data_IF_799095587780
#
_entry.id   IF_799095587780
#
_cell.length_a   1.000
_cell.length_b   1.000
_cell.length_c   1.000
_cell.angle_alpha   90.00
_cell.angle_beta   90.00
_cell.angle_gamma   90.00
#
_symmetry.space_group_name_H-M   'P 1'
#
loop_
_entity.id
_entity.type
_entity.pdbx_description
1 polymer ?
#
# COMPACT_ATOMS: atom_id res chain seq x y z
N UNK A 1 -20.92 5.62 20.15
CA UNK A 1 -20.72 6.42 19.36
C UNK A 1 -19.84 5.64 18.31
N UNK A 2 -19.94 5.02 17.44
CA UNK A 2 -19.08 4.42 16.87
C UNK A 2 -19.61 4.67 14.76
N UNK A 3 -18.77 5.08 14.46
CA UNK A 3 -19.20 5.39 12.95
C UNK A 3 -17.57 6.69 12.15
N UNK A 4 -16.72 5.85 12.14
CA UNK A 4 -16.49 5.98 10.79
C UNK A 4 -14.81 5.44 10.25
N UNK A 5 -15.04 4.61 10.03
CA UNK A 5 -13.77 3.64 9.70
C UNK A 5 -13.72 3.94 8.35
N UNK A 6 -12.75 4.65 8.64
CA UNK A 6 -12.44 5.50 7.34
C UNK A 6 -11.64 4.64 6.10
N UNK A 7 -12.06 4.64 4.58
CA UNK A 7 -11.34 3.61 3.88
C UNK A 7 -9.79 4.75 3.82
N UNK A 8 -9.64 5.45 4.27
CA UNK A 8 -7.90 6.41 3.75
C UNK A 8 -7.56 5.17 5.20
N UNK A 9 -6.22 5.38 4.68
CA UNK A 9 -4.79 4.53 5.55
C UNK A 9 -3.94 5.96 4.94
N UNK A 10 -2.43 6.11 5.65
CA UNK A 10 -1.25 6.52 5.24
C UNK A 10 -0.52 5.67 5.46
N UNK A 11 0.24 5.32 4.25
CA UNK A 11 1.25 4.43 4.28
C UNK A 11 2.62 4.95 4.73
N UNK A 12 3.44 4.80 5.52
CA UNK A 12 5.00 4.61 5.62
C UNK A 12 5.42 4.09 4.48
N UNK A 13 6.44 4.67 3.86
CA UNK A 13 7.72 3.56 2.87
C UNK A 13 8.97 4.63 3.19
N UNK A 14 10.20 3.78 3.20
CA UNK A 14 11.24 4.20 3.21
C UNK A 14 11.84 4.15 1.70
N UNK A 15 13.15 4.97 1.25
CA UNK A 15 13.64 4.24 0.37
C UNK A 15 15.36 4.49 0.29
N UNK A 16 16.00 4.36 -0.59
CA UNK A 16 17.58 4.29 -0.19
C UNK A 16 18.17 5.45 -0.74
N UNK A 17 17.50 6.21 -1.58
CA UNK A 17 17.85 7.50 -2.23
C UNK A 17 16.53 8.45 -2.71
N UNK A 18 17.18 9.93 -3.12
CA UNK A 18 15.76 10.62 -3.25
C UNK A 18 15.37 10.45 -4.32
N UNK A 19 16.43 9.44 -5.25
CA UNK A 19 15.72 9.03 -7.00
C UNK A 19 14.75 8.22 -6.98
N UNK A 20 15.45 7.52 -6.10
CA UNK A 20 14.08 6.04 -5.76
C UNK A 20 12.98 6.86 -4.93
N UNK A 21 12.84 7.65 -4.02
CA UNK A 21 11.85 8.15 -3.47
C UNK A 21 10.65 8.70 -4.51
N UNK A 22 11.65 9.62 -5.35
CA UNK A 22 10.65 10.21 -6.45
C UNK A 22 10.12 9.44 -7.13
N UNK A 23 10.86 7.99 -7.96
CA UNK A 23 10.28 7.24 -8.35
C UNK A 23 9.18 6.68 -8.29
N UNK A 24 9.22 5.91 -6.46
CA UNK A 24 7.85 5.40 -5.85
C UNK A 24 6.72 6.19 -5.90
N UNK A 25 6.69 7.65 -5.49
CA UNK A 25 6.03 8.60 -5.25
C UNK A 25 5.22 9.22 -6.54
N UNK A 26 6.06 9.03 -7.58
CA UNK A 26 5.35 9.45 -9.06
C UNK A 26 5.00 8.09 -9.48
N UNK A 27 5.28 6.70 -9.45
CA UNK A 27 4.25 5.67 -9.60
C UNK A 27 3.09 5.27 -8.89
N UNK A 28 3.33 5.46 -7.47
CA UNK A 28 2.24 5.14 -6.85
C UNK A 28 1.14 6.00 -7.19
N UNK A 29 1.28 7.27 -7.60
CA UNK A 29 0.26 8.55 -7.94
C UNK A 29 -0.24 7.94 -9.09
N UNK A 30 0.39 7.95 -10.32
CA UNK A 30 0.28 7.36 -11.65
C UNK A 30 -0.42 6.90 -12.12
N UNK A 31 -0.46 4.91 -10.81
CA UNK A 31 -1.12 4.23 -11.06
C UNK A 31 -2.27 4.44 -10.25
N UNK A 32 -2.56 5.37 -9.49
CA UNK A 32 -3.97 5.27 -8.78
C UNK A 32 -3.55 4.92 -7.62
N UNK A 33 -2.51 4.07 -7.10
CA UNK A 33 -2.66 3.38 -6.01
C UNK A 33 -2.11 4.24 -4.87
N UNK A 34 -1.78 5.45 -4.91
CA UNK A 34 -1.87 6.44 -3.88
C UNK A 34 -2.59 7.61 -4.48
N UNK A 35 -3.62 8.89 -3.39
CA UNK A 35 -3.93 10.01 -4.17
C UNK A 35 -2.44 11.52 -3.53
N UNK A 36 -1.45 11.28 -2.98
CA UNK A 36 -0.79 11.96 -3.16
C UNK A 36 0.26 11.20 -2.34
N UNK A 37 1.66 11.43 -1.90
CA UNK A 37 2.91 11.11 -1.50
C UNK A 37 3.66 12.32 -1.40
N UNK A 38 4.08 12.34 0.21
CA UNK A 38 4.94 13.25 0.68
C UNK A 38 6.52 12.83 1.18
N UNK A 39 7.40 13.42 0.74
CA UNK A 39 9.14 12.90 0.64
C UNK A 39 9.57 13.81 1.90
N UNK A 40 9.62 12.94 2.80
CA UNK A 40 10.39 14.24 3.61
C UNK A 40 12.14 14.23 3.20
N UNK A 41 12.90 15.38 4.18
CA UNK A 41 14.43 15.43 3.27
C UNK A 41 14.71 14.03 3.96
N UNK A 42 16.13 14.13 3.71
CA UNK A 42 16.87 12.92 4.11
C UNK A 42 16.95 12.89 5.75
N UNK A 43 16.49 11.60 6.08
CA UNK A 43 16.80 10.96 7.45
C UNK A 43 17.72 10.31 7.49
N UNK A 44 18.47 10.00 8.62
CA UNK A 44 18.54 8.34 9.10
C UNK A 44 18.00 7.01 9.77
N UNK A 45 17.84 6.17 9.30
CA UNK A 45 17.64 4.71 9.64
C UNK A 45 17.95 3.69 10.39
N UNK A 46 18.05 3.59 11.52
CA UNK A 46 18.72 2.55 12.63
C UNK A 46 18.41 1.78 12.80
N UNK A 47 18.50 0.74 12.64
CA UNK A 47 18.54 -0.72 12.91
C UNK A 47 19.24 -2.29 13.28
N UNK A 48 18.88 -3.22 13.46
CA UNK A 48 19.81 -4.63 13.46
C UNK A 48 19.34 -5.21 12.64
N UNK A 49 20.23 -5.79 11.78
CA UNK A 49 20.85 -6.77 11.01
C UNK A 49 21.86 -7.60 11.02
N UNK A 50 22.32 -9.19 10.59
CA UNK A 50 22.90 -9.81 11.05
C UNK A 50 23.74 -9.39 12.06
N UNK A 51 23.08 -9.25 13.59
CA UNK A 51 23.97 -9.03 14.41
C UNK A 51 24.33 -8.02 14.62
N UNK A 52 24.50 -6.74 13.83
CA UNK A 52 25.34 -5.76 13.94
C UNK A 52 24.23 -4.53 14.02
N UNK A 53 24.15 -3.08 14.85
CA UNK A 53 23.58 -1.86 14.37
C UNK A 53 23.86 -1.34 13.24
N UNK A 54 22.87 -1.04 12.53
CA UNK A 54 23.27 -0.10 11.18
C UNK A 54 22.62 1.28 11.12
N UNK A 55 23.60 1.92 10.31
CA UNK A 55 22.56 3.21 10.26
C UNK A 55 22.89 3.68 9.02
N UNK A 56 21.53 3.71 8.22
CA UNK A 56 21.65 4.54 6.57
C UNK A 56 20.93 5.67 6.58
N UNK A 57 21.50 6.68 5.57
CA UNK A 57 20.96 7.62 4.69
C UNK A 57 19.31 7.17 4.06
N UNK A 58 18.56 7.71 4.54
CA UNK A 58 17.07 7.22 4.09
C UNK A 58 16.40 8.08 3.63
N UNK A 59 14.88 8.25 3.25
CA UNK A 59 13.99 9.28 2.73
C UNK A 59 12.39 8.43 3.25
N UNK A 60 12.11 9.23 4.21
CA UNK A 60 10.41 8.72 4.05
C UNK A 60 9.60 9.89 3.52
N UNK A 61 8.21 8.28 2.86
CA UNK A 61 7.40 8.74 2.02
C UNK A 61 5.94 8.56 3.07
N UNK A 62 5.40 9.06 2.75
CA UNK A 62 4.23 9.34 3.42
C UNK A 62 2.71 9.33 2.60
N UNK A 63 2.50 7.97 1.98
CA UNK A 63 1.26 7.84 1.09
C UNK A 63 0.31 7.99 1.16
N UNK A 64 -1.06 8.90 0.70
CA UNK A 64 -2.52 9.33 1.35
C UNK A 64 -3.33 8.06 0.39
N UNK A 65 -3.77 7.18 0.92
CA UNK A 65 -4.29 6.25 -0.20
C UNK A 65 -5.85 5.38 0.51
N UNK A 66 -6.61 4.28 0.05
CA UNK A 66 -7.30 3.36 0.51
C UNK A 66 -6.88 2.46 1.13
N UNK A 67 -7.60 1.87 1.98
CA UNK A 67 -7.22 0.38 2.40
C UNK A 67 -7.15 -0.85 1.21
N UNK A 68 -8.41 -0.37 0.30
CA UNK A 68 -8.18 -1.08 -0.70
C UNK A 68 -6.78 -1.39 -2.08
N UNK A 69 -6.40 0.04 -1.91
CA UNK A 69 -5.10 -0.24 -2.32
C UNK A 69 -3.94 -0.78 -2.10
N UNK A 70 -3.90 -1.59 -0.79
CA UNK A 70 -2.56 -1.77 0.17
C UNK A 70 -1.79 -2.62 -0.17
N UNK A 71 -2.46 -3.62 -1.16
CA UNK A 71 -1.89 -5.20 -1.67
C UNK A 71 -1.17 -4.99 -2.26
N UNK A 72 -2.15 -4.11 -3.49
CA UNK A 72 -1.33 -3.44 -5.15
C UNK A 72 -0.58 -2.71 -5.15
N UNK A 73 -0.35 -1.43 -4.02
CA UNK A 73 1.12 -0.63 -3.98
C UNK A 73 1.94 -1.69 -3.06
N UNK A 74 2.09 -2.22 -2.33
CA UNK A 74 2.58 -3.45 -1.70
C UNK A 74 3.05 -3.79 -2.96
N UNK A 75 2.96 -4.28 -3.14
CA UNK A 75 3.56 -5.59 -5.05
C UNK A 75 4.43 -4.13 -5.52
N UNK A 76 3.67 -3.24 -6.21
CA UNK A 76 4.32 -2.11 -7.00
C UNK A 76 5.48 -1.53 -6.25
N UNK A 77 5.37 -1.19 -5.29
CA UNK A 77 6.76 -0.62 -4.17
C UNK A 77 7.52 -2.07 -4.28
N UNK A 78 7.45 -3.09 -3.84
CA UNK A 78 7.99 -4.06 -3.85
C UNK A 78 8.82 -4.60 -4.97
N UNK A 79 8.22 -4.47 -5.99
CA UNK A 79 8.78 -4.59 -7.24
C UNK A 79 9.88 -3.38 -8.05
N UNK A 80 9.83 -2.36 -7.58
CA UNK A 80 10.82 -1.68 -7.78
C UNK A 80 11.71 -1.05 -6.86
N UNK A 81 11.81 -1.41 -5.85
CA UNK A 81 12.87 -1.02 -4.70
C UNK A 81 13.85 -1.86 -4.71
N UNK A 82 15.07 -1.09 -4.63
CA UNK A 82 15.89 -1.94 -4.46
C UNK A 82 16.41 -2.48 -3.08
N UNK A 83 15.60 -2.49 -2.33
CA UNK A 83 15.74 -3.39 -0.99
C UNK A 83 14.95 -4.65 -1.06
N UNK A 84 15.87 -5.65 -0.48
CA UNK A 84 14.73 -7.23 -0.32
C UNK A 84 13.35 -7.39 0.37
N UNK A 85 13.59 -5.97 1.61
CA UNK A 85 12.59 -6.37 2.72
C UNK A 85 12.61 -4.63 2.90
N UNK A 86 11.74 -3.93 2.31
CA UNK A 86 11.60 -2.17 2.05
C UNK A 86 10.26 -2.01 3.49
N UNK A 87 10.72 -0.63 4.28
CA UNK A 87 9.93 -0.46 4.93
C UNK A 87 8.49 -0.39 4.38
N UNK A 88 7.13 -1.01 4.26
CA UNK A 88 5.61 -0.57 4.13
C UNK A 88 4.72 -0.74 5.36
N UNK A 89 4.52 0.26 6.33
CA UNK A 89 3.44 0.06 6.95
C UNK A 89 2.07 0.87 6.80
N UNK A 90 1.00 0.56 7.38
CA UNK A 90 -0.30 1.04 6.70
C UNK A 90 -0.86 2.07 7.92
N UNK A 91 -1.14 3.16 8.80
CA UNK A 91 -1.45 3.69 9.70
C UNK A 91 -2.97 4.03 9.54
N UNK A 92 -4.24 3.82 10.52
CA UNK A 92 -5.07 3.79 10.26
C UNK A 92 -5.48 5.24 10.27
N UNK A 93 -6.75 5.80 9.13
CA UNK A 93 -7.05 7.30 9.84
C UNK A 93 -8.06 7.22 10.20
N UNK A 94 -8.22 7.81 11.55
CA UNK A 94 -9.79 7.81 12.33
C UNK A 94 -11.11 9.22 11.94
N UNK A 95 -9.93 10.02 11.48
CA UNK A 95 -10.19 11.38 10.81
C UNK A 95 -10.10 12.01 10.27
N UNK A 96 -10.49 12.52 8.79
CA UNK A 96 -10.38 13.29 7.55
C UNK A 96 -11.18 14.09 7.13
N UNK A 97 -10.85 15.29 6.81
CA UNK A 97 -12.24 16.43 6.02
C UNK A 97 -12.81 15.50 5.61
N UNK A 98 -14.09 15.55 4.96
CA UNK A 98 -14.89 15.26 4.30
C UNK A 98 -14.24 15.45 2.72
N UNK A 99 -14.16 16.80 2.25
CA UNK A 99 -14.08 16.67 0.83
C UNK A 99 -12.33 16.47 0.65
N UNK A 100 -11.42 16.16 1.68
CA UNK A 100 -10.22 15.58 1.29
C UNK A 100 -10.44 13.95 1.07
N UNK A 101 -11.14 13.12 2.16
CA UNK A 101 -11.47 11.93 2.03
C UNK A 101 -11.76 11.37 0.92
N UNK A 102 -13.06 12.40 -0.14
CA UNK A 102 -13.36 12.09 -1.41
C UNK A 102 -12.81 12.99 -2.54
N UNK A 103 -11.30 12.89 -1.97
CA UNK A 103 -10.54 13.57 -3.31
C UNK A 103 -9.48 12.61 -3.20
N UNK A 104 -9.21 11.88 -1.94
CA UNK A 104 -8.37 10.52 -2.08
C UNK A 104 -8.99 9.01 -2.06
N UNK A 105 -10.61 9.03 -2.17
CA UNK A 105 -10.96 7.75 -3.18
C UNK A 105 -11.13 8.06 -4.04
N UNK A 106 -11.36 9.19 -4.74
CA UNK A 106 -11.25 9.74 -6.09
C UNK A 106 -10.22 9.36 -7.11
N UNK A 107 -9.33 9.44 -6.31
CA UNK A 107 -7.38 9.50 -7.11
C UNK A 107 -6.83 8.10 -6.31
N UNK A 108 -7.20 7.51 -5.74
CA UNK A 108 -6.78 6.22 -5.28
C UNK A 108 -7.67 4.87 -5.13
N UNK A 109 -7.59 4.16 -6.08
CA UNK A 109 -8.45 3.21 -6.83
C UNK A 109 -8.27 1.79 -7.26
N UNK A 110 -7.68 0.92 -6.43
CA UNK A 110 -6.73 -0.44 -7.30
C UNK A 110 -7.59 -0.68 -8.42
N UNK A 111 -7.21 -1.66 -9.06
CA UNK A 111 -7.17 -2.66 -10.43
C UNK A 111 -8.78 -3.50 -10.24
N UNK A 112 -9.92 -3.11 -10.68
CA UNK A 112 -10.80 -4.38 -10.33
C UNK A 112 -10.25 -5.48 -10.91
N UNK A 113 -9.81 -6.11 -9.46
CA UNK A 113 -10.14 -7.99 -10.00
C UNK A 113 -10.93 -8.22 -10.57
N UNK A 114 -11.25 -8.78 -11.70
CA UNK A 114 -12.33 -9.22 -11.89
C UNK A 114 -12.48 -10.71 -11.51
N UNK A 115 -13.60 -10.53 -10.50
CA UNK A 115 -14.01 -11.49 -9.77
C UNK A 115 -13.69 -13.18 -10.64
N UNK A 116 -13.17 -13.72 -11.04
CA UNK A 116 -12.65 -15.36 -11.42
C UNK A 116 -14.36 -15.68 -10.88
N UNK A 117 -15.27 -15.75 -11.14
CA UNK A 117 -16.68 -16.35 -11.10
C UNK A 117 -16.19 -18.22 -10.23
N UNK A 118 -16.36 -18.35 -9.26
CA UNK A 118 -16.12 -19.12 -8.29
C UNK A 118 -17.07 -20.35 -9.53
N UNK A 119 -17.06 -21.07 -10.01
CA UNK A 119 -17.59 -21.96 -10.99
C UNK A 119 -18.11 -23.28 -9.74
N UNK A 120 -19.21 -22.83 -9.03
CA UNK A 120 -19.97 -23.73 -8.32
C UNK A 120 -20.55 -24.91 -9.71
N UNK A 121 -19.79 -25.88 -10.44
CA UNK A 121 -20.37 -27.25 -10.53
C UNK A 121 -21.04 -28.01 -9.64
N UNK A 122 -22.28 -28.39 -9.04
CA UNK A 122 -22.84 -28.70 -8.21
C UNK A 122 -22.53 -30.52 -9.03
N UNK A 123 -21.46 -31.59 -8.22
CA UNK A 123 -21.48 -32.76 -8.68
C UNK A 123 -22.71 -33.81 -8.89
N UNK A 124 -22.60 -34.03 -9.93
CA UNK A 124 -24.18 -35.21 -10.14
C UNK A 124 -24.10 -35.82 -8.87
N UNK A 125 -25.21 -36.55 -8.89
CA UNK A 125 -25.86 -37.30 -7.97
C UNK A 125 -24.98 -38.67 -7.97
N UNK A 126 -24.20 -39.04 -7.21
CA UNK A 126 -23.95 -40.69 -7.01
C UNK A 126 -25.37 -41.51 -7.13
N UNK A 127 -25.04 -42.08 -7.96
CA UNK A 127 -26.00 -43.43 -8.66
C UNK A 127 -25.94 -44.70 -7.09
N UNK A 128 -27.13 -43.99 -6.12
CA UNK A 128 -26.94 -46.05 -5.77
C UNK A 128 -26.97 -47.21 -6.13
N UNK A 129 -26.18 -48.05 -5.67
CA UNK A 129 -26.09 -49.19 -6.00
C UNK A 129 -27.27 -49.41 -5.52
N UNK A 130 -28.19 -50.71 -6.66
CA UNK A 130 -29.01 -51.99 -6.14
C UNK A 130 -28.27 -53.24 -7.28
#
# INVERSE_FOLDING_TARGET
>A
MAGANSAAIVVLLTAGSSEEASRLAEMLVGAHLAACVQIMPQMESVYRWKGAVHREPEFLLLAKTTAACFDELEREVRALHTYETPEIVALPVTHVSAPYLDWITSNAFPPLVSRQVAGENPAPPSQENQ
#
